data_IF_890869805432
#
_entry.id   IF_890869805432
#
_cell.length_a   1.000
_cell.length_b   1.000
_cell.length_c   1.000
_cell.angle_alpha   90.00
_cell.angle_beta   90.00
_cell.angle_gamma   90.00
#
_symmetry.space_group_name_H-M   'P 1'
#
loop_
_entity.id
_entity.type
_entity.pdbx_description
1 polymer ?
#
# COMPACT_ATOMS: atom_id res chain seq x y z
N UNK A 1 9.12 -0.88 -0.89
CA UNK A 1 7.75 -0.95 -2.21
C UNK A 1 7.84 0.42 -2.91
N UNK A 2 8.36 -0.05 -4.01
CA UNK A 2 8.49 1.44 -4.80
C UNK A 2 7.68 1.53 -5.89
N UNK A 3 6.56 2.86 -6.37
CA UNK A 3 5.76 3.05 -7.10
C UNK A 3 6.74 4.10 -8.14
N UNK A 4 6.35 3.25 -9.41
CA UNK A 4 7.11 4.27 -10.67
C UNK A 4 6.33 4.21 -11.85
N UNK A 5 6.29 5.18 -12.69
CA UNK A 5 5.48 5.90 -13.99
C UNK A 5 6.45 5.18 -15.10
N UNK A 6 5.76 4.61 -16.31
CA UNK A 6 6.18 4.54 -17.46
C UNK A 6 5.32 4.70 -18.69
N UNK A 7 5.21 5.67 -19.40
CA UNK A 7 4.97 6.07 -19.96
C UNK A 7 3.13 6.49 -18.95
N UNK A 8 2.55 5.36 -19.49
CA UNK A 8 0.90 5.75 -18.95
C UNK A 8 0.43 4.93 -18.09
N UNK A 9 1.30 3.56 -17.65
CA UNK A 9 1.43 2.77 -16.77
C UNK A 9 2.01 2.94 -15.47
N UNK A 10 1.05 2.55 -14.25
CA UNK A 10 2.05 2.60 -12.83
C UNK A 10 2.37 1.13 -12.69
N UNK A 11 3.79 1.69 -12.37
CA UNK A 11 4.20 0.11 -11.94
C UNK A 11 4.84 0.17 -10.27
N UNK A 12 4.71 -1.19 -9.34
CA UNK A 12 5.59 -1.20 -8.44
C UNK A 12 6.27 -2.19 -8.28
N UNK A 13 7.54 -2.01 -8.00
CA UNK A 13 8.35 -2.61 -7.74
C UNK A 13 8.46 -3.13 -6.40
N UNK A 14 8.31 -4.62 -6.17
CA UNK A 14 8.70 -5.59 -4.99
C UNK A 14 9.53 -5.91 -4.27
N UNK A 15 9.98 -5.72 -3.33
CA UNK A 15 11.45 -6.73 -3.03
C UNK A 15 10.54 -7.81 -1.61
N UNK A 16 11.20 -8.99 -1.88
CA UNK A 16 11.06 -9.84 -0.39
C UNK A 16 12.38 -10.40 -0.08
N UNK A 17 12.77 -10.25 1.56
CA UNK A 17 13.73 -10.22 1.62
C UNK A 17 13.93 -11.34 3.11
N UNK A 18 15.00 -12.40 2.88
CA UNK A 18 15.13 -13.16 3.98
C UNK A 18 15.21 -12.42 5.31
N UNK A 19 14.89 -12.29 6.46
CA UNK A 19 15.79 -11.91 7.57
C UNK A 19 16.79 -12.42 8.05
N UNK A 20 17.73 -13.62 7.91
CA UNK A 20 18.24 -14.50 7.60
C UNK A 20 19.40 -13.94 6.41
N UNK A 21 18.81 -13.54 5.44
CA UNK A 21 19.65 -13.16 4.48
C UNK A 21 20.20 -13.85 3.85
N UNK A 22 19.74 -15.14 4.09
CA UNK A 22 20.54 -16.77 3.73
C UNK A 22 19.24 -17.80 3.32
N UNK A 23 18.09 -17.62 3.49
CA UNK A 23 17.07 -18.54 3.04
C UNK A 23 16.52 -18.01 1.77
N UNK A 24 16.15 -19.45 1.19
CA UNK A 24 15.16 -18.42 -0.01
C UNK A 24 13.89 -18.26 0.44
N UNK A 25 13.52 -17.47 -0.47
CA UNK A 25 12.43 -16.86 -0.71
C UNK A 25 11.80 -16.90 -1.58
N UNK A 26 10.22 -16.65 -1.71
CA UNK A 26 9.33 -16.53 -2.66
C UNK A 26 8.56 -15.09 -2.37
N UNK A 27 8.04 -14.68 -3.36
CA UNK A 27 6.78 -14.21 -3.53
C UNK A 27 5.40 -14.71 -4.25
N UNK A 28 4.78 -15.26 -3.59
CA UNK A 28 3.33 -16.08 -3.55
C UNK A 28 2.17 -15.24 -3.90
N UNK A 29 1.16 -15.87 -4.51
CA UNK A 29 -0.26 -15.22 -4.87
C UNK A 29 -0.94 -16.29 -3.82
N UNK A 30 -2.38 -15.50 -3.65
CA UNK A 30 -3.67 -16.12 -2.88
C UNK A 30 -3.66 -17.92 -3.26
N UNK A 31 -3.06 -17.88 -4.71
CA UNK A 31 -3.41 -19.61 -5.10
C UNK A 31 -2.06 -20.38 -4.85
N UNK A 32 -0.91 -19.95 -4.20
CA UNK A 32 -0.54 -20.32 -3.77
C UNK A 32 0.84 -20.92 -5.25
N UNK A 33 0.74 -20.21 -6.06
CA UNK A 33 1.47 -20.11 -6.90
C UNK A 33 2.65 -18.86 -6.79
N UNK A 34 4.20 -19.76 -7.21
CA UNK A 34 5.55 -18.92 -6.86
C UNK A 34 5.31 -18.19 -8.18
N UNK A 35 5.35 -16.90 -7.64
CA UNK A 35 5.17 -15.77 -8.76
C UNK A 35 7.15 -15.40 -9.08
N UNK A 36 7.59 -15.45 -8.04
CA UNK A 36 8.88 -15.40 -8.15
C UNK A 36 10.03 -16.20 -7.02
N UNK A 37 11.25 -16.54 -7.01
CA UNK A 37 11.71 -16.86 -6.22
C UNK A 37 13.05 -16.67 -6.29
N UNK A 38 14.31 -16.44 -5.61
CA UNK A 38 15.47 -16.22 -5.01
C UNK A 38 15.88 -16.49 -3.76
N UNK A 39 17.27 -16.71 -3.83
CA UNK A 39 18.54 -16.66 -2.77
C UNK A 39 18.05 -15.47 -1.73
N UNK A 40 17.96 -15.11 -0.69
CA UNK A 40 18.04 -14.44 -0.12
C UNK A 40 16.95 -12.74 -0.14
N UNK A 41 17.38 -12.22 -1.23
CA UNK A 41 15.99 -11.74 -1.97
C UNK A 41 15.44 -11.54 -3.37
N UNK A 42 14.37 -11.50 -3.28
CA UNK A 42 13.55 -11.57 -4.56
C UNK A 42 13.07 -10.43 -4.81
N UNK A 43 12.91 -9.83 -6.23
CA UNK A 43 12.15 -8.34 -6.70
C UNK A 43 11.35 -9.06 -7.57
N UNK A 44 10.07 -8.06 -7.77
CA UNK A 44 9.14 -8.74 -8.78
C UNK A 44 8.41 -7.35 -9.00
N UNK A 45 8.49 -6.76 -10.37
CA UNK A 45 7.93 -5.40 -11.08
C UNK A 45 5.96 -6.02 -11.31
N UNK A 46 5.45 -5.50 -10.65
CA UNK A 46 3.44 -5.25 -11.24
C UNK A 46 3.51 -3.65 -12.03
N UNK A 47 2.89 -4.13 -13.70
CA UNK A 47 2.39 -3.66 -14.49
C UNK A 47 1.00 -3.29 -14.15
N UNK A 48 0.33 -1.98 -14.15
CA UNK A 48 -1.25 -1.99 -14.50
C UNK A 48 -1.66 -2.48 -15.83
N UNK A 49 -2.39 -2.84 -16.18
CA UNK A 49 -2.67 -3.35 -17.57
C UNK A 49 -4.51 -1.87 -18.15
N UNK A 50 -4.69 -2.53 -18.86
CA UNK A 50 -5.91 -1.58 -19.90
C UNK A 50 -7.18 -2.05 -18.72
N UNK A 51 -6.79 -3.10 -17.83
CA UNK A 51 -8.70 -3.80 -17.26
C UNK A 51 -8.26 -3.31 -16.45
N UNK A 52 -7.45 -2.20 -15.87
CA UNK A 52 -6.77 -1.62 -13.95
C UNK A 52 -6.38 -3.10 -13.36
N UNK A 53 -5.67 -4.07 -14.07
CA UNK A 53 -4.92 -5.08 -13.18
C UNK A 53 -3.71 -5.09 -12.73
N UNK A 54 -3.25 -5.38 -11.82
CA UNK A 54 -1.92 -5.63 -11.53
C UNK A 54 -1.72 -7.15 -12.34
N UNK A 55 -0.86 -6.53 -13.14
CA UNK A 55 -0.03 -7.84 -13.73
C UNK A 55 1.66 -8.07 -13.77
N UNK A 56 2.11 -9.62 -13.79
CA UNK A 56 3.33 -9.91 -13.79
C UNK A 56 3.87 -9.10 -15.00
N UNK A 57 5.31 -9.38 -15.52
CA UNK A 57 6.02 -9.53 -16.69
C UNK A 57 5.37 -10.02 -18.06
N UNK A 58 4.76 -10.79 -17.64
CA UNK A 58 4.08 -12.16 -18.40
C UNK A 58 2.73 -12.04 -18.91
N UNK A 59 2.28 -10.88 -18.04
CA UNK A 59 0.59 -10.79 -18.28
C UNK A 59 -0.08 -11.32 -17.41
N UNK A 60 0.29 -11.86 -16.29
CA UNK A 60 -0.58 -12.48 -15.77
C UNK A 60 -1.14 -11.51 -14.84
N UNK A 61 -2.67 -11.82 -14.27
CA UNK A 61 -2.92 -10.86 -13.26
C UNK A 61 -2.91 -11.53 -11.82
N UNK A 62 -2.48 -10.44 -10.91
CA UNK A 62 -2.11 -10.93 -9.68
C UNK A 62 -3.44 -10.43 -8.57
N UNK A 63 -4.15 -10.76 -7.56
CA UNK A 63 -4.75 -10.04 -6.50
C UNK A 63 -4.65 -10.07 -5.68
N UNK A 64 -3.65 -10.79 -5.07
CA UNK A 64 -2.67 -10.98 -3.87
C UNK A 64 -1.44 -11.61 -3.96
N UNK A 65 -0.39 -10.90 -2.89
CA UNK A 65 0.91 -11.27 -2.90
C UNK A 65 1.10 -11.28 -1.55
N UNK A 66 1.93 -12.50 -1.25
CA UNK A 66 3.18 -12.39 -0.05
C UNK A 66 4.34 -13.49 -0.10
N UNK A 67 5.17 -12.20 1.13
CA UNK A 67 6.48 -12.48 0.63
C UNK A 67 6.71 -14.03 1.76
N UNK A 68 7.15 -15.08 1.80
CA UNK A 68 7.70 -16.18 2.31
C UNK A 68 8.99 -16.58 2.34
N UNK A 69 9.14 -17.50 3.62
CA UNK A 69 10.68 -17.74 3.38
C UNK A 69 10.61 -19.52 3.35
N UNK A 70 11.45 -20.02 2.14
CA UNK A 70 11.17 -21.42 1.90
C UNK A 70 12.20 -22.07 2.54
N UNK A 71 11.53 -22.84 3.79
CA UNK A 71 12.74 -23.73 4.20
C UNK A 71 13.26 -24.79 3.42
N UNK A 72 14.84 -24.86 3.77
CA UNK A 72 15.31 -25.95 3.03
C UNK A 72 14.72 -27.17 3.82
N UNK A 73 14.34 -27.81 2.83
CA UNK A 73 13.76 -29.06 3.63
C UNK A 73 14.83 -29.78 4.16
N UNK A 74 14.52 -30.35 5.51
CA UNK A 74 15.45 -30.55 6.65
C UNK A 74 14.64 -31.50 7.12
N UNK A 75 14.05 -33.21 6.64
CA UNK A 75 13.88 -34.42 7.03
C UNK A 75 12.49 -34.06 7.65
N UNK A 76 11.34 -34.71 7.12
CA UNK A 76 9.82 -34.37 7.68
C UNK A 76 9.59 -34.47 9.13
N UNK A 77 8.98 -33.61 9.85
CA UNK A 77 8.31 -33.78 11.17
C UNK A 77 7.08 -34.10 10.84
N UNK A 78 7.15 -35.35 11.88
CA UNK A 78 6.07 -36.38 12.20
C UNK A 78 4.93 -35.50 12.90
N UNK A 79 3.76 -34.89 12.66
CA UNK A 79 2.59 -33.97 12.83
C UNK A 79 1.94 -35.13 13.41
N UNK A 80 1.65 -35.11 15.05
CA UNK A 80 0.36 -35.69 15.91
C UNK A 80 -0.33 -35.09 15.86
N UNK A 81 -1.88 -35.42 15.56
CA UNK A 81 -3.26 -34.74 14.54
C UNK A 81 -3.57 -34.98 16.07
N UNK A 82 -3.92 -33.76 17.14
CA UNK A 82 -4.46 -34.03 18.44
C UNK A 82 -5.56 -32.71 17.92
N UNK A 83 -6.47 -33.28 17.45
CA UNK A 83 -7.95 -32.59 16.57
C UNK A 83 -8.46 -32.32 18.12
N UNK A 84 -8.81 -30.88 18.73
CA UNK A 84 -9.88 -30.40 19.67
C UNK A 84 -10.78 -29.26 19.06
N UNK A 85 -11.88 -30.10 18.27
CA UNK A 85 -12.77 -29.27 17.74
C UNK A 85 -14.07 -28.56 18.79
N UNK A 86 -13.67 -27.39 18.50
CA UNK A 86 -14.81 -26.43 19.77
C UNK A 86 -15.43 -26.12 18.97
N UNK A 87 -16.98 -26.10 19.18
CA UNK A 87 -17.98 -25.64 18.54
C UNK A 87 -18.78 -24.19 18.68
N UNK A 88 -18.33 -23.26 17.30
CA UNK A 88 -19.26 -22.14 17.19
C UNK A 88 -19.63 -21.90 15.97
N UNK A 89 -20.72 -21.84 15.67
CA UNK A 89 -21.48 -21.19 14.33
C UNK A 89 -20.85 -20.99 13.14
N UNK A 90 -21.31 -21.80 12.12
CA UNK A 90 -21.23 -21.24 10.66
C UNK A 90 -20.20 -19.75 10.25
N UNK A 91 -19.62 -20.30 9.38
CA UNK A 91 -18.10 -19.73 8.34
C UNK A 91 -18.57 -18.20 7.99
N UNK A 92 -18.54 -17.43 8.49
CA UNK A 92 -18.98 -16.36 7.60
C UNK A 92 -17.58 -15.25 8.21
N UNK A 93 -17.28 -14.93 6.92
CA UNK A 93 -16.53 -13.34 7.03
C UNK A 93 -16.93 -12.14 8.04
N UNK A 94 -18.27 -12.36 8.68
CA UNK A 94 -18.26 -11.08 9.46
C UNK A 94 -17.56 -10.33 10.55
N UNK A 95 -16.48 -11.77 10.96
CA UNK A 95 -15.48 -11.47 11.96
C UNK A 95 -14.18 -10.78 11.37
N UNK A 96 -14.24 -10.65 9.96
CA UNK A 96 -12.86 -9.61 9.46
C UNK A 96 -13.21 -8.33 9.52
N UNK A 97 -12.29 -7.26 10.46
CA UNK A 97 -12.32 -6.39 10.81
C UNK A 97 -11.29 -5.88 10.43
N UNK A 98 -11.24 -4.65 10.21
CA UNK A 98 -9.69 -3.70 10.09
C UNK A 98 -9.37 -3.13 11.87
N UNK A 99 -7.87 -3.83 11.57
CA UNK A 99 -6.88 -3.27 12.61
C UNK A 99 -6.98 -1.71 12.92
N UNK A 100 -6.78 -1.35 14.26
CA UNK A 100 -6.06 0.12 14.54
C UNK A 100 -5.27 0.95 13.10
N UNK A 101 -5.18 2.12 12.82
CA UNK A 101 -4.80 2.30 11.50
C UNK A 101 -3.18 2.74 12.26
N UNK A 102 -2.14 2.56 11.63
CA UNK A 102 -0.67 2.51 11.97
C UNK A 102 -0.76 4.42 11.77
N UNK A 103 0.43 5.31 12.53
CA UNK A 103 0.61 6.71 12.42
C UNK A 103 0.77 7.06 11.10
N UNK A 104 0.27 7.95 10.86
CA UNK A 104 1.22 8.84 9.69
C UNK A 104 2.51 9.18 9.49
N UNK A 105 2.79 8.74 8.14
CA UNK A 105 4.36 8.86 7.68
C UNK A 105 4.24 10.47 8.31
N UNK A 106 5.68 10.85 8.35
CA UNK A 106 6.37 12.16 8.33
C UNK A 106 5.55 12.37 6.83
N UNK A 107 5.36 14.04 6.88
CA UNK A 107 4.96 14.75 5.78
C UNK A 107 5.99 15.21 4.61
N UNK A 108 5.54 14.64 3.58
CA UNK A 108 6.89 15.19 2.37
C UNK A 108 7.50 16.03 2.42
N UNK A 109 6.72 17.14 2.58
CA UNK A 109 7.35 18.64 2.58
C UNK A 109 6.52 19.48 4.08
N UNK A 110 7.33 20.89 4.28
CA UNK A 110 7.39 20.94 5.42
C UNK A 110 6.05 22.28 5.29
N UNK A 111 5.54 22.66 4.64
CA UNK A 111 4.44 24.04 3.88
C UNK A 111 3.70 23.80 2.80
N UNK A 112 2.98 25.23 2.33
CA UNK A 112 2.40 25.19 1.38
C UNK A 112 1.38 24.29 0.30
N UNK A 113 1.21 23.43 1.77
CA UNK A 113 0.48 22.14 1.14
C UNK A 113 1.18 21.72 0.22
N UNK A 114 2.21 21.63 0.01
CA UNK A 114 3.00 20.77 -0.78
C UNK A 114 3.46 19.51 -0.59
N UNK A 115 3.36 18.94 1.17
CA UNK A 115 3.43 17.44 1.56
C UNK A 115 2.41 16.61 1.39
N UNK A 116 2.46 15.04 1.40
CA UNK A 116 1.60 14.45 1.50
C UNK A 116 2.03 13.82 2.72
N UNK A 117 1.02 12.97 3.35
CA UNK A 117 1.66 12.13 4.36
C UNK A 117 0.57 10.74 4.19
N UNK A 118 0.70 9.59 4.66
CA UNK A 118 -0.06 8.62 4.33
C UNK A 118 0.25 7.68 5.31
N UNK A 119 -0.69 6.30 5.56
CA UNK A 119 -0.68 6.05 6.65
C UNK A 119 -1.68 4.55 5.89
N UNK A 120 -1.63 2.95 7.16
CA UNK A 120 -1.55 2.29 6.22
C UNK A 120 -2.20 1.24 7.91
N UNK A 121 -2.95 0.60 7.23
CA UNK A 121 -3.98 -0.42 8.21
C UNK A 121 -3.76 -2.22 7.18
N UNK A 122 -3.95 -3.03 8.59
CA UNK A 122 -4.14 -4.11 8.22
C UNK A 122 -5.42 -4.53 8.16
N UNK A 123 -5.64 -5.86 7.14
CA UNK A 123 -7.39 -6.53 7.53
C UNK A 123 -6.52 -7.75 8.61
N UNK A 124 -7.26 -8.07 9.24
CA UNK A 124 -7.66 -9.11 10.74
C UNK A 124 -9.04 -9.96 9.85
N UNK A 125 -8.64 -10.82 8.99
CA UNK A 125 -9.21 -11.52 8.36
C UNK A 125 -9.38 -12.63 9.44
N UNK A 126 -10.74 -13.02 9.57
CA UNK A 126 -11.44 -14.51 10.14
C UNK A 126 -11.50 -15.19 8.98
N UNK A 127 -11.11 -15.82 7.70
CA UNK A 127 -10.47 -16.44 6.65
C UNK A 127 -9.79 -15.76 5.92
N UNK A 128 -8.97 -16.93 5.27
CA UNK A 128 -8.03 -16.59 3.85
C UNK A 128 -8.83 -16.11 2.73
N UNK A 129 -10.26 -15.86 2.62
CA UNK A 129 -10.71 -15.75 0.97
C UNK A 129 -11.42 -14.37 1.88
N UNK A 130 -11.77 -14.24 2.93
CA UNK A 130 -12.47 -12.88 3.79
C UNK A 130 -11.21 -11.47 3.35
N UNK A 131 -11.89 -10.67 3.58
CA UNK A 131 -11.65 -9.52 3.23
C UNK A 131 -12.11 -7.91 3.75
N UNK A 132 -11.65 -7.58 4.41
CA UNK A 132 -12.26 -5.97 5.03
C UNK A 132 -12.72 -4.80 4.07
N UNK A 133 -13.99 -4.64 3.92
CA UNK A 133 -14.38 -3.46 3.07
C UNK A 133 -13.51 -2.23 3.59
N UNK A 134 -13.23 -1.85 2.39
CA UNK A 134 -12.59 -0.09 2.31
C UNK A 134 -11.05 -0.24 2.15
N UNK A 135 -10.31 0.94 2.49
CA UNK A 135 -9.22 0.86 2.29
C UNK A 135 -8.07 0.94 3.62
N UNK A 136 -7.11 -0.10 2.71
CA UNK A 136 -6.20 -0.31 3.81
C UNK A 136 -4.86 0.68 3.93
N UNK A 137 -5.06 1.94 2.75
CA UNK A 137 -4.54 3.06 2.86
C UNK A 137 -5.15 4.38 2.45
N UNK A 138 -4.06 5.42 3.15
CA UNK A 138 -4.82 6.97 3.51
C UNK A 138 -3.68 7.54 2.93
N UNK A 139 -3.99 8.66 2.21
CA UNK A 139 -2.82 9.48 1.51
C UNK A 139 -3.31 11.05 1.79
N UNK A 140 -2.91 11.61 2.49
CA UNK A 140 -3.49 12.93 2.73
C UNK A 140 -2.43 14.29 2.36
N UNK A 141 -2.96 15.59 1.68
CA UNK A 141 -2.03 16.73 2.19
C UNK A 141 -1.78 16.89 4.04
N UNK A 142 -0.74 17.81 3.55
CA UNK A 142 -0.27 18.23 4.92
C UNK A 142 0.46 19.45 5.04
N UNK A 143 0.92 19.90 5.96
CA UNK A 143 1.75 21.62 6.08
C UNK A 143 0.75 22.58 5.68
N UNK A 144 -0.35 22.81 5.58
CA UNK A 144 -0.75 23.68 4.84
C UNK A 144 -0.59 24.95 5.29
N UNK A 145 0.63 25.25 6.40
CA UNK A 145 0.80 26.85 6.44
C UNK A 145 1.69 27.43 5.31
N UNK A 146 1.33 28.66 4.63
CA UNK A 146 2.17 28.85 3.30
C UNK A 146 3.63 29.11 3.63
N UNK A 147 4.75 28.39 2.43
CA UNK A 147 6.17 28.80 2.69
C UNK A 147 6.38 30.03 2.38
N UNK A 148 7.69 29.94 3.01
CA UNK A 148 7.92 31.52 3.33
C UNK A 148 9.12 31.31 2.53
N UNK A 149 9.81 32.44 2.18
CA UNK A 149 11.39 32.52 1.14
C UNK A 149 12.27 31.95 2.14
N UNK A 150 13.06 31.02 1.16
CA UNK A 150 13.26 31.14 -0.30
C UNK A 150 12.41 30.38 -1.45
N UNK A 151 11.46 29.70 -0.68
CA UNK A 151 10.57 29.49 -1.66
C UNK A 151 9.82 30.63 -2.75
N UNK A 152 9.51 30.26 -3.59
CA UNK A 152 9.23 31.11 -4.75
C UNK A 152 7.73 31.24 -4.35
N UNK A 153 7.09 30.57 -4.55
CA UNK A 153 6.06 30.28 -4.71
C UNK A 153 5.37 30.08 -2.98
N UNK A 154 4.16 30.63 -2.64
CA UNK A 154 4.01 30.45 -0.78
C UNK A 154 3.23 29.38 -0.87
N UNK A 155 2.27 28.94 -1.86
CA UNK A 155 1.49 27.47 -1.75
C UNK A 155 2.16 26.58 -3.26
N UNK A 156 2.15 25.14 -3.32
CA UNK A 156 1.92 24.52 -4.29
C UNK A 156 0.73 24.68 -5.06
N UNK A 157 0.88 23.88 -6.73
CA UNK A 157 -0.05 23.88 -7.67
C UNK A 157 -1.37 23.19 -7.28
N UNK A 158 -2.46 23.87 -7.23
CA UNK A 158 -3.96 23.60 -7.27
C UNK A 158 -4.34 24.18 -5.49
N UNK A 159 -3.50 25.11 -5.08
CA UNK A 159 -3.79 25.64 -3.51
C UNK A 159 -3.41 26.98 -3.98
N UNK A 160 -4.51 27.91 -3.11
CA UNK A 160 -3.96 29.37 -3.12
C UNK A 160 -3.78 29.79 -1.33
N UNK A 161 -3.20 31.13 -1.06
CA UNK A 161 -3.05 31.81 0.33
C UNK A 161 -4.81 31.75 0.20
N UNK A 162 -4.81 31.73 1.39
CA UNK A 162 -6.43 32.12 2.45
C UNK A 162 -5.67 32.13 3.65
N UNK A 163 -6.64 33.81 4.06
CA UNK A 163 -6.63 34.25 5.22
C UNK A 163 -7.21 33.66 5.79
N UNK A 164 -7.06 33.15 7.42
CA UNK A 164 -7.75 32.51 8.55
C UNK A 164 -7.62 32.65 9.84
N UNK A 165 -7.79 33.30 10.50
CA UNK A 165 -7.89 34.07 12.32
C UNK A 165 -6.60 35.01 11.95
N UNK A 166 -6.27 35.55 11.06
CA UNK A 166 -5.28 36.47 10.63
C UNK A 166 -3.85 35.79 10.13
N UNK A 167 -3.89 34.37 9.76
CA UNK A 167 -2.64 33.48 9.10
C UNK A 167 -2.94 33.51 8.02
N UNK A 168 -2.11 32.49 6.94
CA UNK A 168 -2.41 32.42 5.57
C UNK A 168 -2.06 30.98 5.45
N UNK A 169 -2.98 30.41 5.04
CA UNK A 169 -3.21 28.87 4.96
C UNK A 169 -3.06 28.34 3.44
N UNK A 170 -2.66 26.94 2.82
CA UNK A 170 -2.88 26.73 1.32
C UNK A 170 -3.80 25.79 1.51
N UNK A 171 -5.12 26.45 1.06
CA UNK A 171 -6.66 25.70 0.75
C UNK A 171 -6.59 25.71 -0.92
N UNK A 172 -7.52 24.25 -1.33
CA UNK A 172 -7.75 24.44 -2.43
C UNK A 172 -8.18 25.42 -3.24
N UNK A 173 -7.70 25.79 -4.51
CA UNK A 173 -7.73 26.80 -5.52
C UNK A 173 -9.62 25.83 -6.15
N UNK A 174 -10.89 26.67 -5.96
CA UNK A 174 -11.56 26.13 -6.41
C UNK A 174 -11.51 26.73 -7.81
N UNK A 175 -11.59 25.81 -8.96
CA UNK A 175 -10.69 25.94 -10.26
C UNK A 175 -12.03 27.35 -10.67
N UNK A 176 -11.27 28.22 -11.25
CA UNK A 176 -12.44 29.54 -11.87
C UNK A 176 -13.57 29.04 -13.06
N UNK A 177 -14.43 28.96 -12.09
CA UNK A 177 -15.61 28.78 -13.49
C UNK A 177 -15.43 29.77 -14.88
N UNK A 178 -14.95 28.87 -15.45
CA UNK A 178 -15.04 29.32 -17.33
C UNK A 178 -15.82 30.43 -16.99
N UNK A 179 -15.71 31.85 -17.19
CA UNK A 179 -16.70 32.50 -17.92
C UNK A 179 -16.55 32.55 -19.08
N UNK A 180 -16.88 31.79 -19.80
CA UNK A 180 -17.16 32.62 -21.00
C UNK A 180 -17.88 33.46 -21.59
N UNK A 181 -17.24 34.27 -22.11
CA UNK A 181 -18.18 35.51 -22.83
C UNK A 181 -18.70 35.43 -24.03
#
# INVERSE_FOLDING_TARGET
MDTYFTDLCINVALSCSAPDKTSDVALVNSHGAHLAMAAATVNLTLSCNDKAYWVTSTGSAVDHLSCGVIQKATEPPKIETTTKFETTTEPSCASSKWAEWREWSTCTDTCGSCGTMQRFRACQKSRPECFCEGSAFEKVVCNQEVCRYPREKPCCDGFAPTSYNGRFFCMKSLQSRTVVV
#
